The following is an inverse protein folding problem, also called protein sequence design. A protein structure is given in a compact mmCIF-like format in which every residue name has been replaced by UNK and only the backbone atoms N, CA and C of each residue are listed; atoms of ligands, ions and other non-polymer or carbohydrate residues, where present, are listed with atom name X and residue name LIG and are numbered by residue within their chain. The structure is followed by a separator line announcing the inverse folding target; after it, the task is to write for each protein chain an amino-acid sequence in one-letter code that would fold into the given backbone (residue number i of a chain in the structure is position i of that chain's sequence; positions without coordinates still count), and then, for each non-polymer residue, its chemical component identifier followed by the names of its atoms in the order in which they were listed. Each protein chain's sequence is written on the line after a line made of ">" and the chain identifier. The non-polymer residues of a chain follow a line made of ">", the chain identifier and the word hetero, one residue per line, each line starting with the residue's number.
data_IF_755728188909
#
_entry.id   IF_755728188909
#
_cell.length_a   1.000
_cell.length_b   1.000
_cell.length_c   1.000
_cell.angle_alpha   90.00
_cell.angle_beta   90.00
_cell.angle_gamma   90.00
#
_symmetry.space_group_name_H-M   'P 1'
#
loop_
_entity.id
_entity.type
_entity.pdbx_description
1 polymer ?
#
# COMPACT_ATOMS: atom_id res chain seq x y z
N UNK A 1 -4.87 -16.71 -19.74
CA UNK A 1 -3.47 -15.80 -18.99
C UNK A 1 -3.11 -16.56 -17.56
N UNK A 2 -2.26 -16.42 -17.26
CA UNK A 2 -1.67 -17.04 -16.47
C UNK A 2 -2.45 -16.10 -15.01
N UNK A 3 -2.85 -16.53 -14.22
CA UNK A 3 -3.12 -16.10 -13.24
C UNK A 3 -2.07 -15.21 -12.02
N UNK A 4 -1.86 -14.18 -11.58
CA UNK A 4 -0.50 -13.36 -10.80
C UNK A 4 -1.30 -12.93 -9.36
N UNK A 5 -0.17 -13.40 -8.83
CA UNK A 5 -0.81 -13.23 -7.20
C UNK A 5 0.39 -12.21 -6.75
N UNK A 6 -0.25 -11.30 -6.36
CA UNK A 6 1.91 -10.23 -5.61
C UNK A 6 1.11 -10.48 -4.34
N UNK A 7 2.26 -10.25 -3.29
CA UNK A 7 2.43 -10.42 -1.72
C UNK A 7 2.87 -9.31 -1.16
N UNK A 8 2.60 -8.50 -0.50
CA UNK A 8 2.92 -7.22 0.42
C UNK A 8 3.00 -7.21 1.75
N UNK A 9 3.91 -8.09 2.20
CA UNK A 9 3.83 -7.88 4.24
C UNK A 9 3.43 -6.35 4.67
N UNK A 10 4.36 -5.34 4.30
CA UNK A 10 4.74 -4.04 4.52
C UNK A 10 4.06 -2.86 3.62
N UNK A 11 2.80 -3.14 3.39
CA UNK A 11 1.82 -2.28 2.75
C UNK A 11 1.89 -0.77 3.23
N UNK A 12 1.61 0.16 2.41
CA UNK A 12 1.10 1.41 2.69
C UNK A 12 0.06 2.51 2.43
N UNK A 13 -0.23 3.64 3.14
CA UNK A 13 -0.89 4.67 2.46
C UNK A 13 -0.21 5.47 2.30
N UNK A 14 0.26 5.47 0.79
CA UNK A 14 1.44 6.86 0.28
C UNK A 14 0.40 8.03 0.56
N UNK A 15 0.51 9.08 0.81
CA UNK A 15 -0.16 10.28 0.98
C UNK A 15 1.39 11.33 0.53
N UNK A 16 0.43 11.92 -0.91
CA UNK A 16 1.20 13.01 -1.51
C UNK A 16 0.46 14.40 -1.79
N UNK A 17 1.74 15.40 -1.98
CA UNK A 17 1.01 16.88 -1.88
C UNK A 17 2.08 17.41 -2.05
N UNK A 18 1.50 18.73 -2.42
CA UNK A 18 3.05 19.76 -2.96
C UNK A 18 3.16 20.90 -2.25
N UNK A 19 4.17 21.50 -2.13
CA UNK A 19 4.38 22.65 -1.19
C UNK A 19 5.52 23.79 -1.90
N UNK A 20 5.43 24.84 -1.72
CA UNK A 20 5.90 25.93 -2.23
C UNK A 20 7.14 25.95 -2.00
N UNK A 21 7.70 25.77 -1.02
CA UNK A 21 9.16 25.84 -0.36
C UNK A 21 9.21 24.91 0.83
N UNK A 22 10.30 23.81 0.99
CA UNK A 22 10.55 23.28 2.35
C UNK A 22 11.51 23.79 2.66
N UNK A 23 11.35 23.53 4.32
CA UNK A 23 12.87 24.51 5.16
C UNK A 23 12.27 23.75 6.65
N UNK A 24 13.95 23.67 7.00
CA UNK A 24 13.49 23.22 8.45
C UNK A 24 13.54 24.15 9.24
N UNK A 25 12.27 23.43 10.72
CA UNK A 25 12.08 24.37 11.52
C UNK A 25 11.05 25.11 11.25
N UNK A 26 10.36 25.25 10.08
CA UNK A 26 9.29 26.03 9.42
C UNK A 26 7.98 25.53 9.21
N UNK A 27 6.49 26.13 9.92
CA UNK A 27 5.16 25.42 9.27
C UNK A 27 4.85 25.88 7.64
N UNK A 28 5.50 24.30 6.92
CA UNK A 28 5.06 23.98 5.82
C UNK A 28 3.91 24.04 5.66
N UNK A 29 3.04 24.62 4.65
CA UNK A 29 1.66 24.97 4.31
C UNK A 29 1.81 23.37 2.76
N UNK A 30 0.59 22.33 2.83
CA UNK A 30 0.68 21.75 1.72
C UNK A 30 -0.29 21.72 0.80
N UNK A 31 -0.71 21.43 -0.46
CA UNK A 31 -2.14 21.60 -0.62
C UNK A 31 -1.92 20.01 -2.37
N UNK A 32 -3.35 20.43 -2.97
CA UNK A 32 -3.06 19.00 -3.54
C UNK A 32 -3.24 17.86 -3.43
N UNK A 33 -3.46 17.37 -1.93
CA UNK A 33 -3.34 16.57 -1.40
C UNK A 33 -4.19 14.91 -2.12
N UNK A 34 -3.08 13.95 -2.43
CA UNK A 34 -3.62 13.05 -2.89
C UNK A 34 -3.47 11.53 -2.03
N UNK A 35 -4.26 10.55 -2.03
CA UNK A 35 -3.92 8.96 -1.44
C UNK A 35 -3.74 7.84 -2.33
N UNK A 36 -2.72 6.98 -2.23
CA UNK A 36 -2.54 6.24 -2.87
C UNK A 36 -1.96 4.54 -1.93
N UNK A 37 -2.78 3.73 -2.17
CA UNK A 37 -2.16 2.15 -2.00
C UNK A 37 -0.82 1.90 -2.81
N UNK A 38 -0.02 1.97 -1.40
CA UNK A 38 1.76 1.49 -1.76
C UNK A 38 2.16 0.20 -0.93
N UNK A 39 2.89 0.14 -1.66
CA UNK A 39 3.98 -0.73 -0.88
C UNK A 39 4.34 -2.08 -2.32
N UNK A 40 5.45 -2.73 -2.10
CA UNK A 40 5.65 -3.48 -3.58
C UNK A 40 5.04 -4.24 -4.32
N UNK A 41 4.85 -4.87 -3.93
CA UNK A 41 3.66 -5.86 -4.43
C UNK A 41 1.98 -4.97 -4.54
N UNK A 42 1.51 -4.76 -4.59
CA UNK A 42 0.68 -3.63 -4.74
C UNK A 42 0.61 -3.20 -5.60
N UNK A 43 2.14 -2.33 -5.56
CA UNK A 43 2.82 -1.50 -6.81
C UNK A 43 2.40 -2.19 -7.93
N UNK A 44 2.68 -3.21 -7.84
CA UNK A 44 2.85 -4.36 -9.38
C UNK A 44 1.73 -4.76 -9.51
N UNK A 45 0.80 -4.89 -8.65
CA UNK A 45 -0.57 -5.21 -8.91
C UNK A 45 -1.14 -4.18 -9.70
N UNK A 46 -0.96 -3.11 -9.23
CA UNK A 46 -1.47 -1.90 -10.06
C UNK A 46 -1.06 -1.73 -11.68
N UNK A 47 0.12 -1.94 -11.61
CA UNK A 47 0.55 -1.96 -13.11
C UNK A 47 -0.15 -3.13 -13.79
N UNK A 48 -0.05 -4.07 -13.18
CA UNK A 48 -0.45 -5.57 -13.87
C UNK A 48 -1.96 -5.42 -14.50
N UNK A 49 -2.64 -4.89 -13.26
CA UNK A 49 -4.21 -4.19 -13.37
C UNK A 49 -4.25 -3.62 -14.46
N UNK A 50 -4.02 -2.39 -14.70
CA UNK A 50 -3.75 -1.30 -15.71
C UNK A 50 -3.53 -1.84 -16.72
N UNK A 51 -2.32 -2.62 -17.10
CA UNK A 51 -2.34 -3.46 -18.55
C UNK A 51 -3.09 -4.69 -18.85
N UNK A 52 -4.53 -4.95 -18.11
CA UNK A 52 -5.43 -5.88 -18.68
C UNK A 52 -4.96 -7.10 -18.03
N UNK A 53 -4.22 -6.81 -17.19
CA UNK A 53 -3.71 -8.06 -16.42
C UNK A 53 -4.65 -8.80 -15.17
N UNK A 54 -4.80 -10.41 -15.21
CA UNK A 54 -5.53 -11.02 -14.30
C UNK A 54 -4.35 -11.35 -13.01
N UNK A 55 -4.85 -10.20 -12.11
CA UNK A 55 -3.88 -9.97 -10.72
C UNK A 55 -4.73 -10.00 -9.77
N UNK A 56 -4.36 -10.44 -8.24
CA UNK A 56 -4.59 -10.35 -7.14
C UNK A 56 -3.92 -10.11 -5.75
N UNK A 57 -4.34 -8.95 -5.42
CA UNK A 57 -3.04 -8.60 -4.17
C UNK A 57 -3.77 -9.04 -3.08
N UNK A 58 -2.54 -9.71 -2.57
CA UNK A 58 -2.32 -10.60 -0.75
C UNK A 58 -1.54 -9.67 -0.21
N UNK A 59 -2.28 -8.98 0.96
CA UNK A 59 -1.49 -7.86 1.78
C UNK A 59 -1.71 -7.59 2.86
N UNK A 60 -0.57 -7.56 4.33
CA UNK A 60 -1.01 -6.87 5.19
C UNK A 60 -1.23 -6.18 5.54
N UNK A 61 -2.90 -5.70 6.56
CA UNK A 61 -4.29 -4.86 6.72
C UNK A 61 -3.84 -4.64 8.00
N UNK A 62 -3.81 -3.44 8.88
CA UNK A 62 -4.37 -3.22 10.30
C UNK A 62 -4.57 -1.93 10.64
N UNK A 63 -5.45 -1.91 11.85
CA UNK A 63 -5.85 -0.60 12.28
C UNK A 63 -6.26 0.13 11.05
N UNK A 64 -7.01 1.64 11.85
CA UNK A 64 -7.45 2.72 10.57
C UNK A 64 -6.94 2.77 9.23
N UNK A 65 -5.07 3.24 9.08
CA UNK A 65 -4.84 3.40 7.92
C UNK A 65 -5.05 2.05 6.96
N UNK A 66 -5.08 0.89 7.71
CA UNK A 66 -5.53 -0.44 6.86
C UNK A 66 -6.54 -0.57 6.46
N UNK A 67 -7.58 0.23 7.08
CA UNK A 67 -8.92 0.29 6.04
C UNK A 67 -8.83 1.63 5.14
N UNK A 68 -8.51 2.66 5.19
CA UNK A 68 -7.90 2.85 4.25
C UNK A 68 -7.49 2.70 3.00
N UNK A 69 -6.31 1.81 2.69
CA UNK A 69 -5.43 1.40 2.30
C UNK A 69 -6.53 0.62 1.71
N UNK A 70 -7.20 -0.42 2.20
CA UNK A 70 -8.42 -1.47 1.42
C UNK A 70 -9.27 -0.67 0.97
N UNK A 71 -9.66 0.49 1.17
CA UNK A 71 -10.59 1.14 0.07
C UNK A 71 -10.24 2.01 -1.04
N UNK A 72 -8.89 2.02 -0.71
CA UNK A 72 -8.06 2.81 -2.01
C UNK A 72 -7.49 1.69 -2.79
N UNK A 73 -7.57 0.44 -2.75
CA UNK A 73 -7.50 -0.42 -3.61
C UNK A 73 -8.72 -1.34 -3.83
N UNK A 74 -9.99 -1.13 -3.39
CA UNK A 74 -10.85 -1.06 -3.94
C UNK A 74 -11.74 -0.30 -4.83
N UNK A 75 -11.34 0.73 -4.54
CA UNK A 75 -11.97 1.83 -5.29
C UNK A 75 -11.14 1.67 -7.05
N UNK A 76 -9.89 1.02 -6.91
CA UNK A 76 -9.30 0.64 -8.11
C UNK A 76 -9.67 -0.22 -9.13
N UNK A 77 -10.63 -1.43 -8.40
CA UNK A 77 -11.48 -1.96 -8.91
C UNK A 77 -10.12 -3.64 -8.93
N UNK A 78 -9.04 -3.37 -8.01
CA UNK A 78 -8.10 -4.62 -7.74
C UNK A 78 -8.81 -5.99 -6.60
N UNK A 79 -8.60 -7.08 -7.06
CA UNK A 79 -9.11 -8.23 -6.47
C UNK A 79 -7.73 -8.57 -5.33
N UNK A 80 -8.67 -8.35 -3.72
CA UNK A 80 -7.93 -8.42 -3.01
C UNK A 80 -7.57 -9.75 -1.79
N UNK A 81 -6.95 -10.21 -1.64
CA UNK A 81 -6.66 -11.00 -0.06
C UNK A 81 -6.25 -10.28 0.85
N UNK A 82 -6.81 -9.72 1.71
CA UNK A 82 -6.28 -8.47 3.18
C UNK A 82 -6.12 -9.77 4.58
N UNK A 83 -4.86 -9.81 5.21
CA UNK A 83 -4.71 -10.29 6.21
C UNK A 83 -4.94 -9.78 6.97
N UNK A 84 -5.68 -9.31 8.22
CA UNK A 84 -5.48 -8.54 9.30
C UNK A 84 -4.40 -8.91 10.35
N UNK A 85 -3.80 -7.75 10.65
CA UNK A 85 -2.60 -7.62 12.00
C UNK A 85 -2.91 -6.85 12.68
N UNK A 86 -2.10 -6.94 13.92
CA UNK A 86 -2.16 -5.82 15.04
C UNK A 86 -1.94 -4.33 14.83
N UNK A 87 -0.86 -4.65 14.08
CA UNK A 87 -0.06 -3.57 13.93
C UNK A 87 -0.61 -2.32 12.88
N UNK A 88 -0.35 -1.34 12.85
CA UNK A 88 -0.84 0.04 12.30
C UNK A 88 -0.50 -0.42 10.97
N UNK A 89 -0.80 -0.20 9.85
CA UNK A 89 -0.47 0.02 8.34
C UNK A 89 -0.07 1.41 8.44
N UNK A 90 1.64 1.29 8.16
CA UNK A 90 2.21 2.84 7.53
C UNK A 90 1.79 3.75 7.02
N UNK A 91 1.94 4.79 7.16
CA UNK A 91 1.69 6.18 6.04
C UNK A 91 3.22 6.76 5.88
N UNK A 92 3.54 6.86 4.22
CA UNK A 92 4.97 7.63 3.89
C UNK A 92 3.85 9.26 3.16
N UNK A 93 4.77 10.03 3.58
CA UNK A 93 4.58 11.46 3.15
C UNK A 93 5.64 11.58 2.15
N UNK A 94 5.32 11.94 0.99
CA UNK A 94 5.53 12.77 -0.58
C UNK A 94 5.37 13.95 -0.61
N UNK A 95 6.31 14.86 -0.22
CA UNK A 95 6.28 16.41 -0.85
C UNK A 95 6.71 16.16 -1.88
N UNK A 96 6.17 17.31 -3.02
CA UNK A 96 6.85 18.17 -4.20
C UNK A 96 6.79 19.47 -3.86
N UNK A 97 8.59 19.79 -3.84
CA UNK A 97 8.62 21.30 -3.40
C UNK A 97 8.32 22.07 -4.85
N UNK A 98 7.18 22.87 -5.00
CA UNK A 98 7.74 24.08 -6.56
C UNK A 98 8.88 24.67 -6.70
N UNK A 99 9.50 25.62 -5.86
CA UNK A 99 10.23 26.12 -5.92
C UNK A 99 11.96 25.46 -6.52
N UNK A 100 11.89 24.29 -6.10
CA UNK A 100 13.16 23.71 -6.55
C UNK A 100 12.68 22.62 -7.77
N UNK A 101 11.66 22.35 -7.81
CA UNK A 101 11.17 20.69 -8.26
C UNK A 101 11.55 19.36 -7.41
N UNK A 102 12.49 19.43 -6.39
CA UNK A 102 12.58 18.34 -5.21
C UNK A 102 11.23 17.84 -4.79
N UNK A 103 11.48 16.25 -4.62
CA UNK A 103 10.66 15.19 -3.95
C UNK A 103 11.28 15.20 -2.38
N UNK A 104 10.31 15.20 -1.34
CA UNK A 104 10.93 15.41 -0.37
C UNK A 104 10.34 13.74 0.32
N UNK A 105 11.23 12.20 0.47
CA UNK A 105 9.96 11.09 0.76
C UNK A 105 10.42 11.22 2.15
N UNK A 106 9.02 10.29 3.05
CA UNK A 106 9.17 9.92 4.57
C UNK A 106 8.72 8.94 4.40
N UNK A 107 9.67 8.21 5.03
CA UNK A 107 9.12 6.48 4.67
C UNK A 107 9.35 6.07 6.09
N UNK A 108 8.08 5.72 6.64
CA UNK A 108 7.77 5.24 7.78
C UNK A 108 8.33 3.72 7.83
N UNK A 109 8.95 2.79 8.95
CA UNK A 109 9.38 1.35 8.70
C UNK A 109 8.11 0.67 8.53
N UNK A 110 6.99 0.74 9.33
CA UNK A 110 5.73 -0.18 8.89
C UNK A 110 6.18 -1.01 10.55
N UNK A 111 4.50 -1.65 10.83
CA UNK A 111 5.08 -2.38 11.97
C UNK A 111 5.25 -3.56 12.16
N UNK A 112 5.71 -4.24 13.12
CA UNK A 112 6.16 -6.01 13.69
C UNK A 112 5.39 -6.42 13.77
N UNK A 113 5.36 -7.49 12.62
CA UNK A 113 4.52 -8.34 12.58
C UNK A 113 4.61 -9.70 13.10
N UNK A 114 3.70 -10.02 14.07
CA UNK A 114 3.97 -11.46 14.87
C UNK A 114 4.29 -12.48 14.11
N UNK A 115 4.66 -13.81 14.60
CA UNK A 115 4.41 -15.10 13.99
C UNK A 115 3.39 -15.31 13.09
N UNK A 116 2.28 -15.42 14.27
CA UNK A 116 1.26 -15.49 13.25
C UNK A 116 0.59 -15.16 12.41
N UNK A 117 0.80 -13.46 12.00
CA UNK A 117 0.31 -12.75 11.43
C UNK A 117 1.00 -12.83 9.89
N UNK A 118 2.27 -13.08 9.97
CA UNK A 118 3.43 -13.47 8.66
C UNK A 118 3.30 -14.76 8.50
N UNK A 119 2.99 -15.76 9.08
CA UNK A 119 2.23 -17.13 8.39
C UNK A 119 1.21 -17.40 7.77
N UNK A 120 0.04 -16.59 8.52
CA UNK A 120 -1.55 -16.25 7.80
C UNK A 120 -0.53 -15.76 6.63
N UNK A 121 0.01 -14.82 6.34
CA UNK A 121 0.64 -14.29 4.73
C UNK A 121 0.52 -15.67 4.32
N UNK A 122 1.33 -16.15 4.24
CA UNK A 122 2.21 -17.29 3.90
C UNK A 122 1.46 -17.97 2.98
N UNK A 123 0.53 -18.67 4.56
CA UNK A 123 -0.82 -19.47 4.13
C UNK A 123 -1.53 -18.93 3.25
N UNK A 124 -2.17 -18.34 3.06
CA UNK A 124 -2.87 -17.40 2.17
C UNK A 124 -2.33 -17.52 0.61
N UNK A 125 -1.19 -17.61 0.22
CA UNK A 125 -0.31 -17.65 -0.88
C UNK A 125 -0.58 -19.25 -1.41
N UNK A 126 -1.10 -20.72 -0.69
CA UNK A 126 -0.75 -21.39 -1.46
C UNK A 126 -2.05 -21.55 -1.66
N UNK A 127 -3.70 -21.60 -0.99
CA UNK A 127 -4.99 -21.48 -1.05
C UNK A 127 -4.92 -20.41 -1.98
N UNK A 128 -4.41 -19.50 -2.74
CA UNK A 128 -4.67 -18.91 -3.81
C UNK A 128 -4.57 -19.26 -4.90
N UNK A 129 -4.17 -20.76 -5.50
CA UNK A 129 -4.26 -21.52 -6.61
C UNK A 129 -5.67 -22.09 -6.97
N UNK A 130 -6.63 -21.81 -6.38
CA UNK A 130 -7.91 -22.60 -6.64
C UNK A 130 -7.86 -24.03 -6.96
N UNK A 131 -7.35 -24.58 -6.07
CA UNK A 131 -8.59 -25.77 -5.67
C UNK A 131 -9.46 -26.40 -4.69
N UNK A 132 -10.93 -25.57 -4.82
CA UNK A 132 -11.60 -26.10 -3.94
C UNK A 132 -12.01 -25.16 -2.28
N UNK A 133 -12.78 -25.40 -1.98
CA UNK A 133 -13.69 -24.64 -1.04
C UNK A 133 -13.89 -22.69 -0.42
N UNK A 134 -15.03 -22.37 -1.07
CA UNK A 134 -15.77 -21.79 -0.15
C UNK A 134 -16.62 -22.32 -0.94
#
# INVERSE_FOLDING_TARGET
>A
MEKVLTVTFNPTVDAASEAEVVRPTHKIRTFDESFHPGGGGINVARVVHRLGGDVKALYASGGIMGNVLNHLLEDRGIQCIKIAISGNTRVNNVIHERASGMEYRFIAEGPIMKETEWKAVIDATKNSNGTGLL
#
